data_IF_353174153351
#
_entry.id   IF_353174153351
#
_cell.length_a   1.000
_cell.length_b   1.000
_cell.length_c   1.000
_cell.angle_alpha   90.00
_cell.angle_beta   90.00
_cell.angle_gamma   90.00
#
_symmetry.space_group_name_H-M   'P 1'
#
loop_
_entity.id
_entity.type
_entity.pdbx_description
1 polymer ?
#
# COMPACT_ATOMS: atom_id res chain seq x y z
N UNK A 1 28.70 -1.79 5.48
CA UNK A 1 29.20 -0.94 5.88
C UNK A 1 28.73 -0.01 6.86
N UNK A 2 28.07 1.13 5.84
CA UNK A 2 26.90 2.31 6.66
C UNK A 2 25.43 1.61 7.21
N UNK A 3 25.01 0.42 6.88
CA UNK A 3 24.29 -0.14 7.69
C UNK A 3 24.19 -0.98 8.73
N UNK A 4 25.25 -1.57 8.86
CA UNK A 4 25.92 -2.43 10.35
C UNK A 4 26.36 -1.07 11.01
N UNK A 5 26.70 -0.22 10.94
CA UNK A 5 27.56 0.84 11.54
C UNK A 5 26.35 2.23 11.90
N UNK A 6 25.36 2.08 11.65
CA UNK A 6 24.08 3.03 12.06
C UNK A 6 22.87 2.17 12.63
N UNK A 7 22.38 0.50 12.15
CA UNK A 7 21.75 -0.29 13.12
C UNK A 7 22.49 -1.98 13.97
N UNK A 8 23.67 -1.86 13.67
CA UNK A 8 24.05 -3.38 14.10
C UNK A 8 23.74 -4.47 13.34
N UNK A 9 25.01 -5.06 13.04
CA UNK A 9 24.74 -6.27 12.36
C UNK A 9 24.40 -7.09 13.02
N UNK A 10 23.14 -7.75 11.90
CA UNK A 10 22.83 -9.51 12.67
C UNK A 10 23.45 -10.51 11.98
N UNK A 11 23.69 -11.82 12.09
CA UNK A 11 24.76 -12.98 11.57
C UNK A 11 24.64 -13.45 10.37
N UNK A 12 23.38 -12.73 9.63
CA UNK A 12 23.37 -13.17 8.43
C UNK A 12 23.96 -11.96 7.25
N UNK A 13 24.34 -10.88 7.21
CA UNK A 13 24.63 -9.85 6.65
C UNK A 13 26.07 -10.83 6.07
N UNK A 14 25.87 -10.24 4.56
CA UNK A 14 26.97 -10.84 3.61
C UNK A 14 28.48 -9.63 4.12
N UNK A 15 29.76 -9.99 4.44
CA UNK A 15 30.80 -9.78 4.96
C UNK A 15 31.05 -8.74 3.33
N UNK A 16 31.33 -7.45 3.95
CA UNK A 16 31.91 -5.93 3.55
C UNK A 16 33.26 -6.60 2.87
N UNK A 17 33.58 -6.75 1.98
CA UNK A 17 34.76 -7.03 1.22
C UNK A 17 36.21 -5.57 1.56
N UNK A 18 35.17 -4.71 1.62
CA UNK A 18 36.32 -3.42 1.62
C UNK A 18 35.53 -2.44 2.45
N UNK A 19 36.24 -1.53 3.19
CA UNK A 19 35.71 -0.40 3.82
C UNK A 19 35.84 0.69 2.90
N UNK A 20 34.54 1.20 2.28
CA UNK A 20 34.76 2.87 1.60
C UNK A 20 34.22 3.51 2.51
N UNK A 21 35.87 4.18 2.57
CA UNK A 21 35.34 5.64 3.71
C UNK A 21 35.03 6.42 3.00
N UNK A 22 34.47 6.61 1.74
CA UNK A 22 34.43 7.83 0.62
C UNK A 22 33.28 8.40 1.03
N UNK A 23 32.43 7.40 0.95
CA UNK A 23 30.96 7.61 1.27
C UNK A 23 30.43 8.21 2.41
N UNK A 24 31.32 7.57 3.76
CA UNK A 24 30.80 8.44 5.33
C UNK A 24 31.45 10.06 4.94
N UNK A 25 32.74 9.76 4.66
CA UNK A 25 33.47 10.92 4.47
C UNK A 25 32.89 12.16 3.49
N UNK A 26 32.25 11.65 2.38
CA UNK A 26 31.46 12.55 1.35
C UNK A 26 30.25 13.01 2.48
N UNK A 27 29.42 12.08 2.51
CA UNK A 27 28.52 12.20 3.71
C UNK A 27 28.45 13.25 4.63
N UNK A 28 29.57 13.35 5.58
CA UNK A 28 30.04 14.18 6.51
C UNK A 28 31.04 15.62 5.90
N UNK A 29 31.21 15.19 4.88
CA UNK A 29 32.60 16.75 4.22
C UNK A 29 31.00 17.17 3.40
N UNK A 30 30.26 16.90 2.29
CA UNK A 30 28.51 18.02 2.19
C UNK A 30 28.34 18.60 4.07
N UNK A 31 28.83 19.09 4.56
CA UNK A 31 28.28 19.53 5.75
C UNK A 31 27.41 19.82 6.02
N UNK A 32 26.23 19.34 6.61
CA UNK A 32 24.73 19.19 6.59
C UNK A 32 24.03 20.19 7.83
N UNK A 33 23.16 19.85 8.26
CA UNK A 33 22.48 20.12 9.23
C UNK A 33 22.87 21.61 9.94
N UNK A 34 23.06 22.54 9.81
CA UNK A 34 23.50 23.79 9.93
C UNK A 34 23.63 23.96 11.62
N UNK A 35 25.05 24.29 12.00
CA UNK A 35 25.73 24.42 13.07
C UNK A 35 25.42 26.00 13.99
N UNK A 36 24.06 26.49 13.02
CA UNK A 36 23.41 28.16 13.45
C UNK A 36 21.66 27.42 12.58
N UNK A 37 21.34 26.45 13.39
CA UNK A 37 19.63 27.06 13.32
C UNK A 37 18.21 27.16 12.54
N UNK A 38 18.59 27.41 11.56
CA UNK A 38 17.53 27.38 10.64
C UNK A 38 17.13 26.38 9.51
N UNK A 39 17.34 24.81 9.79
CA UNK A 39 16.53 23.59 9.16
C UNK A 39 15.87 22.72 9.82
N UNK A 40 15.24 22.42 9.85
CA UNK A 40 14.23 21.47 10.98
C UNK A 40 14.53 19.99 10.90
N UNK A 41 15.40 19.96 12.28
CA UNK A 41 15.64 18.56 12.37
C UNK A 41 14.34 17.60 11.97
N UNK A 42 15.05 16.75 11.40
CA UNK A 42 13.65 15.69 10.82
C UNK A 42 14.17 14.36 12.36
N UNK A 43 12.68 15.01 13.11
CA UNK A 43 12.16 14.01 14.40
C UNK A 43 11.66 13.56 14.00
N UNK A 44 11.64 11.64 15.03
CA UNK A 44 11.37 10.85 14.45
C UNK A 44 9.72 11.49 15.29
N UNK A 45 8.48 10.75 14.67
CA UNK A 45 7.12 10.97 15.38
C UNK A 45 7.07 10.33 17.03
N UNK A 46 6.50 11.54 17.36
CA UNK A 46 5.89 10.39 18.60
C UNK A 46 5.22 9.26 18.76
N UNK A 47 4.56 9.38 17.85
CA UNK A 47 3.40 7.95 17.72
C UNK A 47 3.53 7.57 16.00
N UNK A 48 3.26 6.05 16.40
CA UNK A 48 3.34 5.52 14.43
C UNK A 48 1.73 6.44 13.65
N UNK A 49 2.33 6.57 12.56
CA UNK A 49 1.49 7.21 12.09
C UNK A 49 0.05 6.24 11.65
N UNK A 50 -0.67 6.34 11.43
CA UNK A 50 -1.06 5.58 10.91
C UNK A 50 -2.46 5.94 9.17
N UNK A 51 -1.90 6.68 9.19
CA UNK A 51 -2.63 7.36 7.79
C UNK A 51 -1.49 8.52 7.38
N UNK A 52 -0.83 7.95 5.53
CA UNK A 52 -0.06 8.74 4.44
C UNK A 52 -0.62 9.20 3.46
N UNK A 53 -1.39 10.41 3.86
CA UNK A 53 -2.59 11.15 2.85
C UNK A 53 -2.09 11.54 1.40
N UNK A 54 -1.25 11.69 1.46
CA UNK A 54 -0.08 11.97 0.01
C UNK A 54 -0.58 10.30 -0.81
N UNK A 55 0.17 9.31 0.10
CA UNK A 55 0.04 8.22 -0.59
C UNK A 55 -1.27 7.70 -0.78
N UNK A 56 -2.53 8.00 0.09
CA UNK A 56 -3.48 7.37 0.22
C UNK A 56 -3.66 6.37 0.83
N UNK A 57 -2.50 5.83 1.72
CA UNK A 57 -2.42 4.54 2.59
C UNK A 57 -2.87 4.56 3.69
N UNK A 58 -4.08 3.75 4.34
CA UNK A 58 -3.68 3.89 5.83
C UNK A 58 -3.77 2.29 6.18
N UNK A 59 -3.46 2.48 7.57
CA UNK A 59 -2.88 0.71 8.44
C UNK A 59 -4.13 1.07 9.65
N UNK A 60 -5.17 0.13 9.64
CA UNK A 60 -5.65 -0.03 10.86
C UNK A 60 -5.08 -1.02 11.84
N UNK A 61 -4.83 -0.37 13.18
CA UNK A 61 -3.78 -1.65 13.72
C UNK A 61 -4.77 -1.78 15.01
N UNK A 62 -5.35 -3.14 16.08
CA UNK A 62 -5.36 -4.00 16.88
C UNK A 62 -4.54 -4.41 17.96
N UNK A 63 -4.84 -4.69 19.04
CA UNK A 63 -4.36 -5.57 19.85
C UNK A 63 -3.82 -7.03 19.31
N UNK A 64 -3.04 -7.11 19.83
CA UNK A 64 -2.54 -8.89 19.39
C UNK A 64 -1.41 -8.78 17.95
N UNK A 65 -1.17 -7.83 17.09
CA UNK A 65 -0.29 -7.93 16.28
C UNK A 65 -1.47 -8.15 14.78
N UNK A 66 -2.41 -8.06 15.36
CA UNK A 66 -3.66 -7.37 13.81
C UNK A 66 -4.01 -6.21 13.29
N UNK A 67 -3.04 -6.60 12.23
CA UNK A 67 -3.31 -4.75 11.66
C UNK A 67 -3.69 -4.97 9.96
N UNK A 68 -4.72 -4.25 9.27
CA UNK A 68 -5.28 -4.31 7.97
C UNK A 68 -4.55 -2.53 7.36
N UNK A 69 -3.88 -3.41 6.01
CA UNK A 69 -3.60 -2.22 5.32
C UNK A 69 -4.59 -1.40 4.02
N UNK A 70 -4.88 -0.47 3.73
CA UNK A 70 -6.20 -0.23 2.97
C UNK A 70 -5.63 0.97 2.07
N UNK A 71 -5.62 0.44 0.57
CA UNK A 71 -5.58 1.59 -0.42
C UNK A 71 -6.52 2.15 -1.04
N UNK A 72 -6.15 3.83 -0.85
CA UNK A 72 -7.03 4.80 -1.11
C UNK A 72 -6.27 5.15 -1.84
N UNK A 73 -4.94 4.88 -1.96
CA UNK A 73 -4.04 5.55 -2.72
C UNK A 73 -4.70 6.10 -4.28
N UNK A 74 -3.98 7.40 -4.58
CA UNK A 74 -3.64 7.38 -6.20
C UNK A 74 -3.07 6.57 -6.93
N UNK A 75 -3.41 5.97 -8.23
CA UNK A 75 -3.17 4.66 -9.04
C UNK A 75 -1.85 4.42 -8.92
N UNK A 76 -0.74 5.62 -9.50
CA UNK A 76 0.79 5.42 -9.25
C UNK A 76 1.09 6.41 -10.05
N UNK A 77 2.26 6.86 -9.90
CA UNK A 77 3.84 8.12 -9.94
C UNK A 77 3.30 8.62 -11.82
N UNK A 78 2.68 9.68 -11.56
CA UNK A 78 2.92 10.32 -12.84
C UNK A 78 2.25 9.42 -13.53
N UNK A 79 1.98 9.94 -15.51
CA UNK A 79 1.13 9.83 -16.08
C UNK A 79 0.80 8.09 -16.61
N UNK A 80 2.13 7.19 -17.13
CA UNK A 80 2.81 6.27 -16.85
C UNK A 80 2.22 5.48 -16.10
N UNK A 81 2.18 5.61 -14.56
CA UNK A 81 1.91 4.96 -13.46
C UNK A 81 3.20 3.12 -13.65
N UNK A 82 3.80 2.63 -14.48
CA UNK A 82 4.73 2.10 -14.82
C UNK A 82 4.52 0.75 -13.88
N UNK A 83 4.59 1.22 -12.54
CA UNK A 83 4.66 0.27 -11.83
C UNK A 83 2.97 -0.22 -10.55
N UNK A 84 2.71 0.43 -11.13
CA UNK A 84 0.89 0.58 -10.67
C UNK A 84 0.18 -0.68 -10.75
N UNK A 85 -0.41 -1.04 -9.93
CA UNK A 85 -1.81 -2.07 -10.41
C UNK A 85 -2.91 -1.55 -10.72
N UNK A 86 -4.03 -2.77 -10.46
CA UNK A 86 -5.52 -2.08 -11.19
C UNK A 86 -5.75 -2.38 -9.56
N UNK A 87 -5.39 -1.95 -8.86
CA UNK A 87 -5.49 -2.11 -7.23
C UNK A 87 -6.28 -1.82 -6.12
N UNK A 88 -6.94 -0.54 -6.47
CA UNK A 88 -7.27 0.87 -5.79
C UNK A 88 -8.24 -0.05 -4.95
N UNK A 89 -8.47 0.42 -3.70
CA UNK A 89 -9.62 -0.53 -2.54
C UNK A 89 -8.94 -1.58 -2.14
N UNK A 90 -7.79 -2.12 -2.30
CA UNK A 90 -7.36 -3.49 -1.97
C UNK A 90 -6.98 -3.34 -0.10
N UNK A 91 -7.09 -4.51 0.38
CA UNK A 91 -6.66 -4.99 1.78
C UNK A 91 -5.87 -5.71 1.54
N UNK A 92 -5.31 -5.34 2.80
CA UNK A 92 -3.73 -6.79 2.92
C UNK A 92 -4.37 -6.59 4.87
N UNK A 93 -4.62 -7.73 5.31
CA UNK A 93 -4.44 -8.33 6.69
C UNK A 93 -3.67 -9.29 6.90
N UNK A 94 -3.11 -9.03 8.39
CA UNK A 94 -1.72 -9.34 8.82
C UNK A 94 -2.42 -9.84 10.46
N UNK A 95 -2.38 -11.06 10.92
CA UNK A 95 -2.27 -11.08 12.36
C UNK A 95 -1.55 -11.95 13.08
N UNK A 96 -0.76 -11.17 13.86
CA UNK A 96 0.28 -12.22 14.88
C UNK A 96 1.49 -12.71 14.18
N UNK A 97 1.73 -12.06 12.73
CA UNK A 97 3.11 -12.19 12.05
C UNK A 97 2.86 -12.98 10.58
N UNK A 98 1.57 -13.39 10.41
CA UNK A 98 1.02 -14.62 9.95
C UNK A 98 0.05 -13.58 8.69
N UNK A 99 0.55 -13.24 7.01
CA UNK A 99 -0.48 -12.90 6.77
C UNK A 99 -1.88 -13.34 6.02
N UNK A 100 -2.84 -12.81 6.45
CA UNK A 100 -4.43 -13.72 6.36
C UNK A 100 -4.72 -13.34 4.98
N UNK A 101 -4.98 -12.20 4.21
CA UNK A 101 -5.29 -11.92 3.30
C UNK A 101 -3.76 -10.85 2.35
N UNK A 102 -3.33 -11.48 2.08
CA UNK A 102 -2.06 -11.26 1.19
C UNK A 102 -2.18 -10.43 -0.05
N UNK A 103 -1.07 -9.54 -0.62
CA UNK A 103 -0.65 -9.28 -2.23
C UNK A 103 -0.16 -10.44 -2.88
N UNK A 104 -0.66 -10.61 -3.79
CA UNK A 104 -0.31 -11.60 -4.47
C UNK A 104 1.39 -11.07 -4.91
N UNK A 105 1.89 -9.90 -4.98
CA UNK A 105 2.98 -9.35 -5.79
C UNK A 105 3.09 -8.81 -6.99
N UNK A 106 4.06 -8.80 -7.62
CA UNK A 106 4.90 -8.37 -9.14
C UNK A 106 5.11 -9.64 -9.69
N UNK A 107 4.72 -10.86 -9.21
CA UNK A 107 5.23 -11.95 -9.98
C UNK A 107 6.99 -11.71 -10.70
N UNK A 108 6.41 -12.21 -12.31
CA UNK A 108 7.72 -11.29 -13.10
C UNK A 108 7.54 -10.29 -13.79
N UNK A 109 8.72 -9.79 -14.98
CA UNK A 109 8.59 -8.25 -15.27
C UNK A 109 8.14 -8.85 -16.80
N UNK A 110 9.11 -10.18 -17.25
CA UNK A 110 9.38 -10.63 -18.01
C UNK A 110 9.26 -11.96 -18.58
N UNK A 111 8.99 -12.86 -19.42
CA UNK A 111 9.02 -14.23 -19.78
C UNK A 111 7.67 -14.92 -20.00
N UNK A 112 6.90 -14.21 -19.19
CA UNK A 112 5.25 -14.72 -18.54
C UNK A 112 4.36 -13.98 -18.30
N UNK A 113 3.89 -12.95 -20.01
CA UNK A 113 2.89 -11.69 -19.91
C UNK A 113 1.41 -12.17 -19.20
N UNK A 114 1.15 -13.74 -19.52
CA UNK A 114 -0.53 -13.79 -18.98
C UNK A 114 -0.13 -13.80 -17.44
N UNK A 115 0.71 -14.02 -16.47
CA UNK A 115 0.81 -14.00 -15.28
C UNK A 115 0.82 -12.38 -14.93
N UNK A 116 2.10 -11.70 -16.02
CA UNK A 116 2.33 -10.15 -15.74
C UNK A 116 0.80 -9.62 -15.65
N UNK A 117 -0.08 -9.92 -16.25
CA UNK A 117 -1.41 -9.04 -16.33
C UNK A 117 -2.45 -9.67 -15.52
N UNK A 118 -2.25 -11.29 -14.86
CA UNK A 118 -2.78 -11.50 -13.55
C UNK A 118 -2.72 -10.81 -12.69
N UNK A 119 -1.31 -10.37 -12.31
CA UNK A 119 -0.91 -10.31 -11.23
C UNK A 119 -1.23 -8.37 -10.76
N UNK A 120 -1.33 -7.67 -11.77
CA UNK A 120 -1.53 -6.50 -11.79
C UNK A 120 -2.79 -6.00 -12.06
N UNK A 121 -3.88 -7.28 -12.33
CA UNK A 121 -5.20 -6.92 -12.51
C UNK A 121 -6.00 -6.96 -11.22
N UNK A 122 -7.32 -6.11 -11.18
CA UNK A 122 -7.96 -6.20 -10.28
C UNK A 122 -8.37 -7.26 -9.51
N UNK A 123 -8.78 -8.75 -10.40
CA UNK A 123 -8.84 -9.83 -9.86
C UNK A 123 -7.85 -10.52 -8.92
N UNK A 124 -6.52 -9.97 -9.49
CA UNK A 124 -5.18 -10.18 -8.49
C UNK A 124 -5.31 -9.17 -7.16
N UNK A 125 -5.93 -8.86 -6.77
CA UNK A 125 -5.90 -8.22 -5.85
C UNK A 125 -7.29 -8.55 -5.00
N UNK A 126 -7.16 -8.11 -3.56
CA UNK A 126 -8.09 -8.44 -2.32
C UNK A 126 -9.28 -7.36 -2.32
N UNK A 127 -10.18 -6.90 -3.77
CA UNK A 127 -10.47 -5.92 -3.90
C UNK A 127 -11.84 -6.55 -4.86
N UNK A 128 -13.08 -5.57 -5.28
CA UNK A 128 -14.17 -5.68 -6.03
C UNK A 128 -14.13 -6.17 -7.76
N UNK A 129 -14.39 -6.32 -8.02
CA UNK A 129 -14.20 -6.45 -9.70
C UNK A 129 -15.54 -6.20 -10.69
N UNK A 130 -16.15 -5.40 -11.45
CA UNK A 130 -17.41 -5.52 -11.89
C UNK A 130 -17.30 -6.10 -13.14
N UNK A 131 -18.20 -6.51 -14.01
CA UNK A 131 -18.62 -7.35 -15.48
C UNK A 131 -16.69 -7.78 -15.77
N UNK A 132 -16.13 -8.02 -14.71
CA UNK A 132 -14.72 -9.30 -15.45
C UNK A 132 -13.91 -8.05 -15.94
N UNK A 133 -13.70 -6.81 -15.47
CA UNK A 133 -13.19 -5.59 -15.81
C UNK A 133 -12.48 -5.16 -14.83
N UNK A 134 -10.81 -4.05 -15.23
CA UNK A 134 -10.27 -4.19 -14.28
C UNK A 134 -10.73 -2.84 -14.10
N UNK A 135 -9.90 -2.32 -13.15
CA UNK A 135 -10.33 -0.78 -12.60
C UNK A 135 -9.70 0.61 -13.28
N UNK A 136 -8.97 -0.13 -13.91
CA UNK A 136 -7.57 0.86 -14.65
C UNK A 136 -7.60 -0.31 -15.80
N UNK A 137 -6.95 0.75 -16.67
CA UNK A 137 -6.69 0.22 -18.21
C UNK A 137 -5.50 -0.03 -18.72
N UNK A 138 -4.67 -0.93 -18.66
CA UNK A 138 -3.17 -1.54 -19.05
C UNK A 138 -3.02 -1.25 -20.69
N UNK A 139 -2.23 -0.28 -21.00
CA UNK A 139 -1.79 0.28 -22.37
C UNK A 139 0.06 -0.86 -22.78
N UNK A 140 0.14 -1.97 -21.65
CA UNK A 140 1.24 -2.78 -21.52
C UNK A 140 1.97 -3.00 -20.36
N UNK A 141 3.11 -3.72 -20.02
CA UNK A 141 3.65 -4.00 -19.11
C UNK A 141 4.32 -2.91 -18.20
N UNK A 142 4.11 -1.92 -18.56
CA UNK A 142 4.84 -0.52 -17.48
C UNK A 142 4.04 1.36 -18.27
N UNK A 143 2.67 0.75 -18.83
CA UNK A 143 1.78 1.52 -19.39
C UNK A 143 0.66 1.49 -19.09
N UNK A 144 -0.12 2.47 -18.32
CA UNK A 144 -1.42 2.72 -17.88
C UNK A 144 -2.18 3.27 -18.95
N UNK A 145 -3.18 3.34 -19.28
CA UNK A 145 -3.79 4.07 -20.63
C UNK A 145 -4.97 4.88 -19.83
N UNK A 146 -5.58 3.90 -18.86
CA UNK A 146 -6.72 4.91 -17.85
C UNK A 146 -6.56 4.30 -16.70
N UNK A 147 -6.62 5.26 -15.72
CA UNK A 147 -6.08 4.97 -14.22
C UNK A 147 -8.37 5.30 -13.49
N UNK A 148 -7.88 4.47 -12.85
CA UNK A 148 -8.89 4.56 -11.35
C UNK A 148 -8.67 5.79 -10.22
N UNK A 149 -9.85 6.79 -10.41
CA UNK A 149 -9.29 7.49 -9.18
C UNK A 149 -10.01 7.59 -7.87
N UNK A 150 -9.13 6.79 -7.39
CA UNK A 150 -9.53 6.95 -5.40
C UNK A 150 -9.57 7.96 -4.64
N UNK A 151 -10.52 7.92 -3.76
CA UNK A 151 -10.63 9.28 -2.38
C UNK A 151 -11.22 8.60 -1.53
N UNK A 152 -9.93 8.72 -0.67
CA UNK A 152 -10.74 8.39 1.04
C UNK A 152 -11.16 9.48 0.96
N UNK A 153 -12.49 9.03 1.98
CA UNK A 153 -14.00 9.70 2.28
C UNK A 153 -13.59 9.91 3.64
N UNK A 154 -13.34 8.97 4.54
CA UNK A 154 -13.27 8.81 6.15
C UNK A 154 -11.97 8.10 6.72
N UNK A 155 -10.81 8.19 7.64
CA UNK A 155 -10.33 8.00 8.55
C UNK A 155 -10.71 8.18 9.63
N UNK A 156 -10.29 7.52 10.78
CA UNK A 156 -10.60 7.10 12.39
C UNK A 156 -10.37 6.22 12.90
N UNK A 157 -8.66 6.75 13.02
CA UNK A 157 -7.65 5.87 13.84
C UNK A 157 -7.91 6.19 15.12
N UNK A 158 -8.00 7.32 16.00
CA UNK A 158 -7.81 7.86 17.12
C UNK A 158 -9.15 6.80 18.00
N UNK A 159 -9.69 5.96 18.14
CA UNK A 159 -11.00 5.51 18.92
C UNK A 159 -10.01 3.97 18.88
N UNK A 160 -9.44 3.97 20.11
CA UNK A 160 -8.97 2.17 20.60
C UNK A 160 -9.88 1.15 20.66
N UNK A 161 -10.93 1.55 20.44
CA UNK A 161 -12.26 0.34 20.73
C UNK A 161 -12.06 -0.31 18.69
N UNK A 162 -12.43 0.81 17.94
CA UNK A 162 -12.84 0.66 16.57
C UNK A 162 -11.96 1.40 15.93
N UNK A 163 -10.92 1.05 14.47
CA UNK A 163 -10.24 1.99 13.97
C UNK A 163 -11.27 1.76 12.29
N UNK A 164 -11.33 2.69 11.79
CA UNK A 164 -12.03 3.01 11.02
C UNK A 164 -11.42 3.17 9.55
N UNK A 165 -11.65 3.08 8.32
CA UNK A 165 -11.70 3.67 6.86
C UNK A 165 -12.75 3.72 5.49
N UNK A 166 -12.67 4.88 4.82
CA UNK A 166 -13.51 4.06 4.18
C UNK A 166 -13.27 5.17 2.80
N UNK A 167 -13.55 4.53 1.86
CA UNK A 167 -12.91 5.34 0.52
C UNK A 167 -13.30 4.66 -0.66
N UNK A 168 -13.46 5.42 -2.21
CA UNK A 168 -14.13 4.96 -3.23
C UNK A 168 -13.26 5.37 -4.23
N UNK A 169 -13.78 4.61 -5.71
CA UNK A 169 -13.25 4.95 -6.89
C UNK A 169 -14.23 4.79 -8.01
N UNK A 170 -13.86 5.50 -9.09
CA UNK A 170 -14.74 5.97 -10.42
C UNK A 170 -14.16 4.85 -11.58
N UNK A 171 -13.55 3.77 -11.17
CA UNK A 171 -12.95 2.81 -12.08
C UNK A 171 -13.64 2.03 -13.42
N UNK A 172 -14.90 2.31 -13.00
CA UNK A 172 -16.16 1.11 -13.77
C UNK A 172 -16.84 2.12 -14.60
N UNK A 173 -16.74 3.58 -14.94
CA UNK A 173 -17.47 4.25 -15.69
C UNK A 173 -18.30 4.97 -14.82
N UNK A 174 -19.56 4.51 -15.25
CA UNK A 174 -20.86 5.01 -14.35
C UNK A 174 -21.50 4.41 -12.88
N UNK A 175 -20.22 3.68 -12.84
CA UNK A 175 -20.30 3.03 -11.41
C UNK A 175 -19.28 3.60 -10.82
N UNK A 176 -19.81 3.65 -9.22
CA UNK A 176 -18.64 4.12 -8.02
C UNK A 176 -18.56 3.08 -6.93
N UNK A 177 -17.31 2.24 -6.80
CA UNK A 177 -17.26 0.96 -6.09
C UNK A 177 -16.35 2.14 -4.54
N UNK A 178 -17.84 2.02 -3.61
CA UNK A 178 -17.25 2.28 -2.75
C UNK A 178 -16.95 1.10 -1.02
N UNK A 179 -15.47 1.11 -0.79
CA UNK A 179 -15.29 -0.29 0.73
C UNK A 179 -14.83 0.48 1.69
N UNK A 180 -15.93 0.39 3.01
CA UNK A 180 -15.55 0.59 4.55
C UNK A 180 -14.51 -0.56 5.12
N UNK A 181 -13.85 -0.41 5.71
CA UNK A 181 -13.19 -1.41 6.41
C UNK A 181 -13.26 -0.69 8.15
N UNK A 182 -13.20 -1.68 8.89
CA UNK A 182 -13.41 -1.45 10.19
C UNK A 182 -12.56 -2.29 11.16
N UNK A 183 -11.87 -2.05 11.93
CA UNK A 183 -11.39 -3.13 13.03
C UNK A 183 -11.16 -2.83 14.37
N UNK A 184 -12.04 -3.68 14.99
CA UNK A 184 -12.68 -3.88 16.65
C UNK A 184 -11.73 -4.79 17.15
N UNK A 185 -11.14 -3.88 18.05
CA UNK A 185 -10.09 -4.02 18.72
C UNK A 185 -10.39 -5.12 19.70
N UNK A 186 -11.48 -5.11 20.61
CA UNK A 186 -11.85 -6.24 21.17
C UNK A 186 -12.36 -7.57 21.07
N UNK A 187 -13.13 -7.66 19.40
CA UNK A 187 -13.36 -8.98 19.02
C UNK A 187 -12.11 -9.79 18.03
N UNK A 188 -11.31 -8.14 17.72
CA UNK A 188 -9.87 -9.06 16.74
C UNK A 188 -10.81 -8.95 15.24
N UNK A 189 -12.42 -8.46 15.20
CA UNK A 189 -12.48 -9.06 14.17
C UNK A 189 -11.97 -7.13 12.78
N UNK A 190 -12.05 -7.67 11.87
CA UNK A 190 -11.98 -6.63 10.58
C UNK A 190 -13.46 -6.42 9.69
N UNK A 191 -13.89 -5.85 9.41
CA UNK A 191 -15.07 -6.01 8.58
C UNK A 191 -15.05 -5.12 7.69
N UNK A 192 -15.15 -6.02 6.00
CA UNK A 192 -14.79 -4.84 4.81
C UNK A 192 -16.21 -5.21 4.00
N UNK A 193 -16.62 -3.98 3.93
CA UNK A 193 -18.19 -3.53 3.32
C UNK A 193 -17.83 -2.85 1.72
N UNK A 194 -18.60 -3.40 1.05
CA UNK A 194 -18.89 -3.25 -0.67
C UNK A 194 -19.84 -2.79 -0.96
N UNK A 195 -19.85 -1.59 -1.73
CA UNK A 195 -20.53 -0.72 -1.98
C UNK A 195 -20.84 -0.05 -3.80
N UNK A 196 -21.28 -0.78 -4.42
CA UNK A 196 -21.53 -0.63 -5.78
C UNK A 196 -22.85 0.50 -6.03
N UNK A 197 -22.48 1.94 -6.57
CA UNK A 197 -23.43 2.44 -6.87
C UNK A 197 -23.42 2.72 -8.34
N UNK A 198 -24.75 3.23 -8.93
CA UNK A 198 -25.16 3.21 -10.24
C UNK A 198 -25.58 1.92 -10.80
N UNK A 199 -25.51 1.55 -11.84
CA UNK A 199 -26.30 0.23 -12.70
C UNK A 199 -26.47 -0.76 -12.12
N UNK A 200 -27.08 -2.22 -11.99
CA UNK A 200 -26.99 -3.30 -11.57
C UNK A 200 -26.29 -3.83 -12.22
N UNK A 201 -24.89 -4.52 -12.34
CA UNK A 201 -23.70 -5.08 -12.80
C UNK A 201 -23.80 -6.54 -12.14
N UNK A 202 -22.53 -7.46 -12.26
CA UNK A 202 -22.13 -8.95 -11.86
C UNK A 202 -21.01 -8.34 -11.14
N UNK A 203 -20.77 -8.59 -10.26
CA UNK A 203 -19.80 -8.13 -9.22
C UNK A 203 -19.16 -9.77 -8.87
N UNK A 204 -17.94 -9.53 -8.84
CA UNK A 204 -16.96 -10.49 -8.40
C UNK A 204 -16.12 -9.82 -7.24
N UNK A 205 -16.35 -10.83 -5.75
CA UNK A 205 -14.83 -10.35 -4.72
C UNK A 205 -14.10 -11.06 -4.79
N UNK A 206 -12.61 -10.59 -4.89
CA UNK A 206 -11.37 -11.69 -4.46
C UNK A 206 -10.87 -11.38 -3.27
N UNK A 207 -10.45 -12.82 -2.93
CA UNK A 207 -9.73 -12.44 -1.62
C UNK A 207 -8.73 -13.52 -1.84
N UNK A 208 -7.18 -12.95 -1.52
CA UNK A 208 -6.10 -14.24 -1.31
C UNK A 208 -5.68 -13.85 -0.42
N UNK A 209 -5.31 -15.76 -0.02
CA UNK A 209 -4.46 -16.06 1.45
C UNK A 209 -3.21 -16.18 1.34
N UNK A 210 -2.52 -16.21 2.19
CA UNK A 210 -1.42 -15.64 2.85
C UNK A 210 -0.97 -17.48 2.73
#
# INVERSE_FOLDING_TARGET
ATGDAVFGALPWWLAVTGTDVRTPLLAALIRPYAKEGTGPAVARPASRPAHFADAGLTVLRGPGGIWCRCDGGPHGFLSIAAHAHADALSVEVRHDGVDVLADPGTFCYHGQPEWRRYFRSTLGHNTLELDGADQSVSGGPFLWTRHARSRVLAVDTSDAEVSRWCAEHDGYGASVHRRRVELRAGTREVRVVDEVRGPRRAVRLAFHLG
#
